data_IF_652994345407
#
_entry.id   IF_652994345407
#
_cell.length_a   1.000
_cell.length_b   1.000
_cell.length_c   1.000
_cell.angle_alpha   90.00
_cell.angle_beta   90.00
_cell.angle_gamma   90.00
#
_symmetry.space_group_name_H-M   'P 1'
#
loop_
_entity.id
_entity.type
_entity.pdbx_description
1 polymer ?
#
# COMPACT_ATOMS: atom_id res chain seq x y z
N UNK A 1 13.27 -45.01 16.17
CA UNK A 1 13.60 -44.85 18.32
C UNK A 1 13.72 -43.09 17.74
N UNK A 2 13.71 -42.64 18.67
CA UNK A 2 14.25 -41.44 19.05
C UNK A 2 15.43 -40.71 18.92
N UNK A 3 16.36 -39.73 18.22
CA UNK A 3 17.29 -39.44 18.50
C UNK A 3 17.92 -39.53 19.80
N UNK A 4 19.51 -40.13 19.80
CA UNK A 4 20.49 -40.41 21.08
C UNK A 4 19.64 -41.72 22.35
N UNK A 5 19.11 -42.63 21.24
CA UNK A 5 18.88 -43.82 22.35
C UNK A 5 19.68 -45.00 21.46
N UNK A 6 20.09 -45.45 23.10
CA UNK A 6 20.97 -46.86 21.91
C UNK A 6 20.32 -47.89 21.62
N UNK A 7 20.77 -48.41 19.73
CA UNK A 7 20.03 -49.15 18.75
C UNK A 7 20.41 -50.56 19.79
N UNK A 8 21.80 -50.71 20.02
CA UNK A 8 22.43 -51.93 19.78
C UNK A 8 24.08 -51.64 20.48
N UNK A 9 24.35 -52.94 21.36
CA UNK A 9 25.63 -52.47 21.81
C UNK A 9 26.52 -53.95 21.04
N UNK A 10 27.55 -53.65 20.97
CA UNK A 10 28.25 -55.18 20.25
C UNK A 10 29.82 -55.23 20.70
N UNK A 11 29.99 -56.19 21.54
CA UNK A 11 29.03 -57.70 21.51
C UNK A 11 27.55 -57.34 22.40
N UNK A 12 27.23 -57.95 22.00
CA UNK A 12 25.20 -58.07 22.81
C UNK A 12 25.50 -58.95 24.24
N UNK A 13 26.62 -59.11 24.64
CA UNK A 13 26.75 -60.57 25.79
C UNK A 13 28.09 -59.86 26.73
N UNK A 14 28.91 -60.57 26.90
CA UNK A 14 30.48 -60.78 27.51
C UNK A 14 31.60 -60.18 26.91
N UNK A 15 31.88 -58.78 27.26
CA UNK A 15 33.04 -58.53 26.55
C UNK A 15 34.62 -59.20 27.46
N UNK A 16 35.45 -59.53 26.98
CA UNK A 16 36.61 -59.52 27.75
C UNK A 16 36.87 -58.10 28.20
N UNK A 17 37.77 -58.11 29.36
CA UNK A 17 38.58 -57.22 30.40
C UNK A 17 39.59 -56.31 29.02
N UNK A 18 39.53 -55.11 28.63
CA UNK A 18 40.32 -54.66 27.58
C UNK A 18 39.47 -54.59 26.08
N UNK A 19 38.53 -55.43 25.86
CA UNK A 19 37.83 -55.49 24.84
C UNK A 19 37.05 -54.06 24.19
N UNK A 20 36.89 -53.88 22.90
CA UNK A 20 36.69 -52.45 21.98
C UNK A 20 34.89 -53.03 22.34
N UNK A 21 33.97 -51.75 22.91
CA UNK A 21 32.59 -52.23 22.67
C UNK A 21 32.20 -50.99 21.54
N UNK A 22 31.38 -51.35 20.85
CA UNK A 22 30.48 -50.38 19.98
C UNK A 22 29.21 -50.13 20.20
N UNK A 23 29.01 -49.40 20.34
CA UNK A 23 27.19 -48.33 20.44
C UNK A 23 27.03 -47.97 19.44
N UNK A 24 25.84 -48.65 19.09
CA UNK A 24 25.16 -47.96 17.55
C UNK A 24 23.81 -46.54 18.41
N UNK A 25 24.09 -45.56 18.28
CA UNK A 25 23.26 -44.28 18.86
C UNK A 25 21.90 -44.52 17.75
N UNK A 26 20.86 -44.33 17.95
CA UNK A 26 19.73 -43.48 17.15
C UNK A 26 20.10 -42.00 16.59
N UNK A 27 20.18 -41.66 14.98
CA UNK A 27 20.12 -40.46 14.98
C UNK A 27 18.87 -40.03 14.50
N UNK A 28 17.42 -40.92 15.08
CA UNK A 28 16.14 -40.57 14.33
C UNK A 28 15.67 -40.85 13.56
N UNK A 29 14.44 -40.06 13.35
CA UNK A 29 14.04 -41.21 11.94
C UNK A 29 14.52 -40.39 10.97
N UNK A 30 14.95 -40.66 9.55
CA UNK A 30 15.25 -40.16 8.48
C UNK A 30 14.45 -39.19 8.28
N UNK A 31 14.97 -38.05 7.83
CA UNK A 31 14.14 -36.97 7.29
C UNK A 31 14.43 -36.86 5.48
N UNK A 32 12.72 -37.38 5.29
CA UNK A 32 12.31 -37.29 3.73
C UNK A 32 13.07 -35.71 3.17
N UNK A 33 13.43 -35.56 2.48
CA UNK A 33 14.18 -34.53 1.38
C UNK A 33 13.21 -34.66 0.23
N UNK A 34 12.88 -33.42 -0.35
CA UNK A 34 12.01 -33.15 -1.54
C UNK A 34 12.44 -32.06 -1.97
N UNK A 35 12.14 -31.41 -3.28
CA UNK A 35 12.54 -30.85 -4.10
C UNK A 35 11.26 -30.21 -4.34
N UNK A 36 11.97 -28.52 -4.37
CA UNK A 36 10.90 -27.30 -4.67
C UNK A 36 10.63 -27.20 -5.86
N UNK A 37 9.71 -27.10 -6.62
CA UNK A 37 8.98 -27.57 -7.89
C UNK A 37 9.30 -25.67 -8.10
N UNK A 38 8.93 -25.58 -9.16
CA UNK A 38 9.02 -24.31 -9.89
C UNK A 38 7.23 -23.56 -10.08
N UNK A 39 7.08 -22.63 -9.25
CA UNK A 39 5.80 -22.22 -9.16
C UNK A 39 5.73 -21.20 -9.90
N UNK A 40 7.26 -19.95 -10.12
CA UNK A 40 6.68 -18.80 -11.19
C UNK A 40 5.74 -18.93 -12.38
N UNK A 41 5.12 -18.19 -12.49
CA UNK A 41 4.13 -17.73 -14.33
C UNK A 41 2.99 -18.95 -13.66
N UNK A 42 2.95 -19.77 -12.35
CA UNK A 42 1.59 -20.65 -12.21
C UNK A 42 0.65 -19.70 -11.75
N UNK A 43 -0.61 -20.68 -12.09
CA UNK A 43 -1.64 -19.48 -11.27
C UNK A 43 -1.94 -20.36 -9.79
N UNK A 44 -2.48 -19.59 -8.73
CA UNK A 44 -2.20 -19.76 -7.13
C UNK A 44 -2.79 -21.04 -7.02
N UNK A 45 -3.44 -21.60 -7.81
CA UNK A 45 -4.08 -23.57 -8.06
C UNK A 45 -3.35 -24.19 -8.20
N UNK A 46 -2.95 -24.60 -9.12
CA UNK A 46 -2.04 -25.11 -9.68
C UNK A 46 -0.19 -24.97 -9.06
N UNK A 47 0.18 -23.54 -8.42
CA UNK A 47 1.19 -23.84 -7.30
C UNK A 47 0.88 -24.53 -6.41
N UNK A 48 -0.39 -24.95 -6.04
CA UNK A 48 -0.35 -25.86 -4.71
C UNK A 48 -0.84 -27.20 -4.95
N UNK A 49 -1.12 -27.13 -6.07
CA UNK A 49 -0.93 -28.40 -6.43
C UNK A 49 0.36 -29.52 -6.41
N UNK A 50 1.16 -28.22 -7.37
CA UNK A 50 2.59 -28.34 -7.18
C UNK A 50 3.15 -29.02 -6.14
N UNK A 51 3.05 -27.97 -5.25
CA UNK A 51 3.39 -28.53 -3.27
C UNK A 51 3.31 -29.60 -3.03
N UNK A 52 1.39 -29.26 -3.08
CA UNK A 52 0.89 -30.60 -2.44
C UNK A 52 1.70 -31.63 -3.27
N UNK A 53 2.00 -31.99 -4.61
CA UNK A 53 2.14 -33.14 -5.47
C UNK A 53 4.01 -33.34 -4.73
N UNK A 54 4.75 -32.53 -4.31
CA UNK A 54 5.95 -32.76 -4.14
C UNK A 54 5.95 -33.27 -2.73
N UNK A 55 4.94 -33.11 -1.89
CA UNK A 55 4.68 -33.35 -0.48
C UNK A 55 5.03 -31.93 0.39
N UNK A 56 4.84 -30.71 -0.12
CA UNK A 56 5.35 -29.59 0.60
C UNK A 56 3.50 -28.82 1.09
N UNK A 57 3.76 -27.78 1.48
CA UNK A 57 3.18 -26.98 2.07
C UNK A 57 2.88 -25.64 1.86
N UNK A 58 1.85 -24.65 0.84
CA UNK A 58 2.18 -23.43 0.64
C UNK A 58 2.01 -22.52 1.96
N UNK A 59 2.67 -21.78 2.37
CA UNK A 59 3.32 -20.68 3.12
C UNK A 59 2.51 -19.34 3.33
N UNK A 60 3.25 -18.38 3.55
CA UNK A 60 2.55 -17.31 3.15
C UNK A 60 2.51 -16.80 1.66
N UNK A 61 1.20 -16.04 1.36
CA UNK A 61 0.92 -15.69 -0.04
C UNK A 61 0.88 -14.11 0.18
N UNK A 62 2.10 -13.84 -0.27
CA UNK A 62 2.14 -12.38 -0.98
C UNK A 62 1.26 -11.68 -2.34
N UNK A 63 1.19 -10.65 -2.46
CA UNK A 63 0.39 -10.17 -3.65
C UNK A 63 0.82 -9.43 -3.25
N UNK A 64 1.67 -8.60 -5.40
CA UNK A 64 2.27 -7.80 -5.62
C UNK A 64 1.87 -6.96 -7.17
N UNK A 65 1.51 -5.51 -7.81
CA UNK A 65 1.86 -5.36 -8.89
C UNK A 65 2.61 -5.73 -9.46
N UNK A 66 2.59 -5.92 -10.66
CA UNK A 66 3.40 -6.24 -12.21
C UNK A 66 2.87 -6.27 -13.36
N UNK A 67 3.60 -5.59 -14.23
CA UNK A 67 3.36 -4.98 -15.37
C UNK A 67 3.56 -6.00 -16.45
N UNK A 68 4.09 -6.60 -16.30
CA UNK A 68 4.52 -7.96 -17.07
C UNK A 68 3.61 -9.64 -16.84
N UNK A 69 3.47 -9.95 -15.48
CA UNK A 69 2.93 -10.86 -15.13
C UNK A 69 1.60 -11.19 -14.75
N UNK A 70 0.72 -11.54 -15.45
CA UNK A 70 -1.08 -11.50 -15.20
C UNK A 70 -1.42 -11.75 -14.07
N UNK A 71 -2.15 -11.15 -14.16
CA UNK A 71 -3.00 -10.89 -12.47
C UNK A 71 -3.10 -12.27 -12.15
N UNK A 72 -3.60 -13.37 -11.09
CA UNK A 72 -3.23 -14.40 -10.43
C UNK A 72 -2.30 -15.36 -10.41
N UNK A 73 -1.34 -14.72 -11.52
CA UNK A 73 0.11 -16.13 -11.49
C UNK A 73 1.26 -15.21 -10.44
N UNK A 74 1.45 -16.53 -9.91
CA UNK A 74 3.10 -16.47 -9.46
C UNK A 74 3.93 -15.51 -10.19
N UNK A 75 4.15 -14.76 -9.23
CA UNK A 75 5.23 -13.34 -9.56
C UNK A 75 6.69 -14.20 -9.47
N UNK A 76 6.70 -14.28 -8.15
CA UNK A 76 7.88 -14.90 -7.07
C UNK A 76 7.55 -16.21 -5.85
N UNK A 77 8.87 -16.98 -5.72
CA UNK A 77 8.71 -17.79 -5.01
C UNK A 77 9.77 -17.33 -4.10
N UNK A 78 9.51 -18.12 -2.53
CA UNK A 78 10.61 -17.01 -1.34
C UNK A 78 11.28 -18.16 -0.89
N UNK A 79 11.48 -19.86 -1.61
CA UNK A 79 12.79 -20.70 -2.00
C UNK A 79 12.77 -21.26 -3.40
N UNK A 80 13.55 -21.10 -4.18
CA UNK A 80 14.04 -21.48 -5.58
C UNK A 80 13.62 -22.87 -5.79
N UNK A 81 13.35 -23.15 -6.85
CA UNK A 81 13.07 -24.43 -7.61
C UNK A 81 14.35 -24.95 -7.18
N UNK A 82 14.17 -26.35 -7.59
CA UNK A 82 14.92 -27.11 -7.30
C UNK A 82 15.93 -27.54 -5.85
N UNK A 83 15.41 -26.61 -5.29
CA UNK A 83 15.95 -26.61 -4.11
C UNK A 83 15.61 -28.27 -2.65
N UNK A 84 16.69 -28.61 -2.25
CA UNK A 84 16.24 -29.77 -1.49
C UNK A 84 15.67 -28.97 -0.04
N UNK A 85 14.61 -29.42 0.37
CA UNK A 85 14.08 -29.06 1.89
C UNK A 85 13.09 -30.30 2.25
N UNK A 86 12.74 -30.20 3.78
CA UNK A 86 12.08 -31.37 4.55
C UNK A 86 10.82 -31.37 3.75
N UNK A 87 10.64 -32.90 3.29
CA UNK A 87 9.17 -33.09 3.06
C UNK A 87 7.98 -32.32 4.56
N UNK A 88 6.73 -31.36 3.55
CA UNK A 88 6.35 -31.05 5.27
C UNK A 88 6.60 -29.51 4.80
N UNK A 89 7.36 -29.07 4.61
CA UNK A 89 7.93 -27.54 4.61
C UNK A 89 7.18 -26.41 3.80
N UNK A 90 6.70 -26.07 4.65
CA UNK A 90 5.89 -24.15 3.80
C UNK A 90 6.86 -23.74 2.57
N UNK A 91 5.96 -23.48 1.57
CA UNK A 91 7.07 -22.60 0.40
C UNK A 91 5.90 -21.17 0.04
N UNK A 92 6.78 -20.28 0.86
CA UNK A 92 6.46 -18.52 0.05
C UNK A 92 6.29 -18.50 -0.93
N UNK A 93 5.60 -17.35 -1.11
CA UNK A 93 5.16 -16.87 -3.16
C UNK A 93 4.53 -15.67 -2.57
N UNK A 94 4.69 -14.95 -4.19
CA UNK A 94 3.94 -13.66 -4.23
C UNK A 94 3.18 -13.76 -5.56
N UNK A 95 2.03 -13.79 -5.75
CA UNK A 95 0.68 -13.34 -6.98
C UNK A 95 1.17 -11.99 -7.43
N UNK A 96 1.03 -12.03 -9.13
CA UNK A 96 0.72 -10.81 -9.53
C UNK A 96 -0.71 -10.49 -9.58
N UNK A 97 -1.11 -8.94 -8.74
CA UNK A 97 -2.21 -8.08 -9.22
C UNK A 97 -2.26 -7.43 -10.35
N UNK A 98 -1.20 -7.77 -11.42
CA UNK A 98 -1.51 -7.18 -12.87
C UNK A 98 -0.95 -5.54 -12.81
N UNK A 99 -0.96 -5.05 -13.47
CA UNK A 99 -0.63 -3.87 -13.87
C UNK A 99 -1.48 -3.01 -12.78
N UNK A 100 -0.69 -1.96 -12.20
CA UNK A 100 -1.20 -1.06 -11.45
C UNK A 100 -2.27 -0.13 -12.13
N UNK A 101 -3.78 -0.17 -11.77
CA UNK A 101 -4.52 0.95 -12.78
C UNK A 101 -4.51 1.77 -12.09
N UNK A 102 -4.44 2.89 -13.03
CA UNK A 102 -4.61 4.70 -12.92
C UNK A 102 -5.85 4.94 -12.48
N UNK A 103 -5.35 5.71 -11.70
CA UNK A 103 -6.00 6.67 -10.43
C UNK A 103 -6.52 7.65 -11.36
N UNK A 104 -8.18 8.11 -11.27
CA UNK A 104 -8.87 9.09 -11.76
C UNK A 104 -8.92 10.08 -11.17
N UNK A 105 -8.02 11.18 -10.99
CA UNK A 105 -8.53 12.48 -10.41
C UNK A 105 -9.18 13.31 -11.47
N UNK A 106 -9.96 14.43 -10.55
CA UNK A 106 -10.64 15.36 -10.97
C UNK A 106 -9.84 16.57 -10.67
N UNK A 107 -8.70 17.36 -11.45
CA UNK A 107 -7.94 18.35 -11.19
C UNK A 107 -8.39 19.48 -11.88
N UNK A 108 -7.98 20.76 -11.22
CA UNK A 108 -8.12 22.25 -11.60
C UNK A 108 -7.07 23.32 -11.45
N UNK A 109 -7.33 24.28 -11.87
CA UNK A 109 -5.97 25.13 -11.15
C UNK A 109 -7.00 26.59 -11.74
N UNK A 110 -6.21 27.33 -10.66
CA UNK A 110 -7.08 28.77 -10.80
C UNK A 110 -6.20 29.73 -10.29
N UNK A 111 -5.77 30.85 -11.30
CA UNK A 111 -5.11 32.07 -11.69
C UNK A 111 -6.25 33.40 -11.33
N UNK A 112 -5.90 34.48 -9.94
CA UNK A 112 -7.07 35.62 -10.08
C UNK A 112 -6.27 36.08 -8.72
N UNK A 113 -6.66 37.52 -9.60
CA UNK A 113 -6.36 38.26 -8.36
C UNK A 113 -7.75 38.99 -7.68
N UNK A 114 -7.45 39.29 -6.47
CA UNK A 114 -8.83 40.27 -5.76
C UNK A 114 -8.17 41.45 -4.24
N UNK A 115 -8.86 42.53 -4.99
CA UNK A 115 -8.44 43.52 -3.95
C UNK A 115 -8.94 43.07 -2.78
N UNK A 116 -7.84 42.85 -1.85
CA UNK A 116 -8.78 43.06 -0.39
C UNK A 116 -7.90 44.58 0.47
N UNK A 117 -9.84 44.63 0.87
CA UNK A 117 -9.54 46.08 1.42
C UNK A 117 -10.28 45.52 2.77
N UNK A 118 -9.21 45.94 3.67
CA UNK A 118 -9.33 46.10 5.09
C UNK A 118 -10.02 46.74 5.83
N UNK A 119 -9.52 47.99 4.81
CA UNK A 119 -10.25 49.65 5.56
C UNK A 119 -11.49 50.17 5.15
N UNK A 120 -12.14 49.44 4.25
CA UNK A 120 -13.22 50.06 3.65
C UNK A 120 -14.13 48.86 3.12
N UNK A 121 -13.85 47.29 3.10
CA UNK A 121 -14.48 46.22 2.67
C UNK A 121 -15.24 45.76 3.58
N UNK A 122 -16.23 44.68 3.61
CA UNK A 122 -16.46 43.78 4.48
C UNK A 122 -15.32 43.28 5.37
N UNK A 123 -15.53 44.05 6.35
CA UNK A 123 -14.36 43.37 7.74
C UNK A 123 -13.96 44.75 7.64
N UNK A 124 -14.39 45.85 7.63
CA UNK A 124 -14.03 47.47 7.79
C UNK A 124 -14.10 47.81 9.49
N UNK A 125 -13.15 48.33 9.96
CA UNK A 125 -13.15 48.14 11.31
C UNK A 125 -12.41 47.36 12.22
N UNK A 126 -11.75 46.47 11.84
CA UNK A 126 -11.16 45.28 12.27
C UNK A 126 -9.34 45.63 11.72
N UNK A 127 -8.79 45.67 12.83
CA UNK A 127 -7.18 45.62 12.83
C UNK A 127 -6.29 44.79 11.29
N UNK A 128 -7.27 44.01 11.58
CA UNK A 128 -6.32 42.76 10.70
C UNK A 128 -7.64 41.74 10.55
N UNK A 129 -7.70 41.04 9.48
CA UNK A 129 -8.57 40.20 9.24
C UNK A 129 -7.73 38.78 8.71
N UNK A 130 -8.51 37.59 8.88
CA UNK A 130 -8.23 36.20 8.47
C UNK A 130 -8.56 35.81 7.24
N UNK A 131 -7.77 35.43 6.34
CA UNK A 131 -8.87 34.88 5.02
C UNK A 131 -8.34 33.83 4.86
N UNK A 132 -8.95 32.66 4.04
CA UNK A 132 -9.10 31.80 3.87
C UNK A 132 -9.52 31.18 2.46
N UNK A 133 -8.66 30.34 1.87
CA UNK A 133 -9.48 29.87 0.41
C UNK A 133 -9.40 28.53 0.87
N UNK A 134 -11.24 28.12 -0.05
CA UNK A 134 -11.73 26.49 -0.25
C UNK A 134 -12.35 26.27 -0.73
N UNK A 135 -12.35 25.26 -1.67
CA UNK A 135 -13.03 24.95 -2.84
C UNK A 135 -14.68 24.54 -2.08
N UNK A 136 -15.71 25.08 -2.53
CA UNK A 136 -16.85 24.70 -2.06
C UNK A 136 -17.40 23.43 -3.53
N UNK A 137 -18.38 22.41 -3.20
CA UNK A 137 -18.74 21.37 -3.87
C UNK A 137 -20.03 20.76 -3.89
N UNK A 138 -20.58 20.74 -4.63
CA UNK A 138 -21.87 19.76 -4.63
C UNK A 138 -21.48 18.90 -4.58
N UNK A 139 -21.70 17.71 -4.12
CA UNK A 139 -21.65 15.70 -4.39
C UNK A 139 -23.02 15.21 -3.39
N UNK A 140 -22.96 14.32 -4.14
CA UNK A 140 -24.26 13.81 -4.00
C UNK A 140 -25.54 14.47 -3.36
N UNK A 141 -25.91 15.56 -4.26
CA UNK A 141 -26.98 16.74 -3.28
C UNK A 141 -26.72 17.79 -1.71
N UNK A 142 -25.27 17.52 -1.75
CA UNK A 142 -24.95 18.15 -0.28
C UNK A 142 -23.56 18.96 -0.62
N UNK A 143 -23.52 20.26 0.12
CA UNK A 143 -22.45 20.98 -0.21
C UNK A 143 -21.44 20.54 0.51
N UNK A 144 -20.07 20.49 0.14
CA UNK A 144 -18.87 19.95 0.66
C UNK A 144 -18.43 21.24 0.60
N UNK A 145 -17.05 21.44 1.91
CA UNK A 145 -16.15 22.73 1.35
C UNK A 145 -15.09 21.83 1.74
N UNK A 146 -13.78 22.34 1.28
CA UNK A 146 -12.48 21.51 1.22
C UNK A 146 -11.82 22.65 1.11
N UNK A 147 -10.92 22.73 2.62
CA UNK A 147 -9.80 23.87 2.80
C UNK A 147 -8.71 23.70 1.65
N UNK A 148 -8.54 24.94 0.91
CA UNK A 148 -6.99 24.73 -0.03
C UNK A 148 -5.89 25.54 0.50
N UNK A 149 -6.13 26.48 1.40
CA UNK A 149 -4.48 27.16 2.09
C UNK A 149 -4.91 27.11 3.51
N UNK A 150 -3.81 27.25 4.00
CA UNK A 150 -3.62 27.31 5.84
C UNK A 150 -4.48 29.14 5.70
N UNK A 151 -5.13 29.41 6.88
CA UNK A 151 -5.66 30.85 6.97
C UNK A 151 -4.31 31.83 6.71
N UNK A 152 -4.76 33.38 6.67
CA UNK A 152 -3.50 34.02 6.35
C UNK A 152 -4.28 35.06 6.99
N UNK A 153 -3.31 36.02 7.88
CA UNK A 153 -3.60 37.22 8.42
C UNK A 153 -3.24 38.15 7.41
N UNK A 154 -4.26 39.70 7.43
CA UNK A 154 -3.77 41.01 6.54
C UNK A 154 -4.27 42.30 7.30
N UNK A 155 -3.18 42.88 7.94
CA UNK A 155 -3.43 44.13 8.53
C UNK A 155 -3.37 45.56 7.67
N UNK A 156 -3.75 45.52 6.06
CA UNK A 156 -3.70 46.26 5.70
C UNK A 156 -4.36 46.03 3.80
N UNK A 157 -4.51 47.50 3.14
CA UNK A 157 -5.23 47.39 1.58
C UNK A 157 -4.12 46.33 1.33
N UNK A 158 -4.81 45.33 0.26
CA UNK A 158 -3.21 44.84 -0.75
C UNK A 158 -4.31 44.07 -1.99
N UNK A 159 -3.38 43.85 -2.49
CA UNK A 159 -3.91 42.77 -3.69
C UNK A 159 -3.89 41.67 -3.22
N UNK A 160 -4.77 40.66 -3.37
CA UNK A 160 -4.11 39.31 -3.10
C UNK A 160 -4.19 38.37 -4.28
N UNK A 161 -2.85 38.05 -4.28
CA UNK A 161 -2.66 37.33 -6.06
C UNK A 161 -2.74 35.62 -5.58
N UNK A 162 -4.04 35.25 -5.85
CA UNK A 162 -4.35 33.48 -6.04
C UNK A 162 -3.95 32.81 -7.27
N UNK A 163 -2.70 32.09 -6.88
CA UNK A 163 -2.34 30.57 -7.90
C UNK A 163 -2.75 29.18 -7.05
N UNK A 164 -3.38 28.51 -7.79
CA UNK A 164 -3.70 27.29 -6.82
C UNK A 164 -3.26 26.30 -8.27
N UNK A 165 -2.59 25.69 -8.17
CA UNK A 165 -2.41 24.45 -8.78
C UNK A 165 -2.99 23.37 -8.44
N UNK A 166 -3.45 22.18 -8.98
CA UNK A 166 -3.80 21.00 -9.13
C UNK A 166 -5.19 20.79 -7.60
N UNK A 167 -5.69 21.59 -7.88
CA UNK A 167 -7.06 21.72 -6.64
C UNK A 167 -7.75 20.71 -7.30
N UNK A 168 -7.66 19.49 -6.45
CA UNK A 168 -8.36 18.07 -6.26
C UNK A 168 -10.02 18.41 -5.77
N UNK A 169 -10.94 18.02 -6.66
CA UNK A 169 -11.99 17.87 -7.03
C UNK A 169 -12.65 16.32 -6.18
N UNK A 170 -13.77 16.18 -5.77
CA UNK A 170 -14.48 15.05 -5.33
C UNK A 170 -14.84 14.30 -6.79
N UNK A 171 -14.52 12.69 -6.28
CA UNK A 171 -14.52 12.03 -7.54
C UNK A 171 -16.04 11.90 -8.62
N UNK A 172 -16.00 12.59 -10.02
CA UNK A 172 -17.39 12.26 -10.72
C UNK A 172 -17.81 14.06 -10.46
N UNK A 173 -17.24 14.63 -9.63
CA UNK A 173 -17.91 15.99 -9.87
C UNK A 173 -17.05 17.24 -10.87
N UNK A 174 -17.83 17.45 -11.67
CA UNK A 174 -16.94 18.05 -12.59
C UNK A 174 -16.62 19.72 -12.17
N UNK A 175 -17.24 20.16 -11.60
CA UNK A 175 -17.20 21.78 -11.18
C UNK A 175 -17.54 22.40 -9.95
N UNK A 176 -16.83 23.56 -9.29
CA UNK A 176 -16.91 23.75 -7.98
C UNK A 176 -16.73 25.25 -7.83
N UNK A 177 -16.76 26.11 -6.83
CA UNK A 177 -16.56 27.23 -6.38
C UNK A 177 -15.41 27.57 -5.59
N UNK A 178 -14.21 28.29 -6.03
CA UNK A 178 -12.98 28.69 -5.22
C UNK A 178 -13.74 29.66 -4.45
N UNK A 179 -13.66 29.63 -3.17
CA UNK A 179 -14.26 30.82 -2.15
C UNK A 179 -13.00 31.41 -1.13
N UNK A 180 -13.03 32.99 -1.46
CA UNK A 180 -12.49 33.81 -0.63
C UNK A 180 -13.09 33.73 0.48
N UNK A 181 -12.28 34.07 2.15
CA UNK A 181 -13.46 33.80 2.80
C UNK A 181 -12.73 34.48 4.10
N UNK A 182 -13.32 36.08 4.53
CA UNK A 182 -12.98 36.38 5.51
C UNK A 182 -13.19 35.71 6.93
N UNK A 183 -12.78 35.15 7.58
CA UNK A 183 -13.11 33.90 9.00
C UNK A 183 -13.40 35.26 10.16
N UNK A 184 -12.46 36.45 10.17
CA UNK A 184 -12.68 37.23 11.23
C UNK A 184 -14.41 38.11 11.27
N UNK A 185 -14.87 38.03 10.17
CA UNK A 185 -16.50 38.53 10.06
C UNK A 185 -17.51 37.23 9.72
N UNK A 186 -16.61 36.05 8.95
CA UNK A 186 -17.15 35.21 8.29
C UNK A 186 -18.10 35.32 7.25
N UNK A 187 -17.95 36.27 6.07
CA UNK A 187 -17.95 36.57 5.15
C UNK A 187 -17.42 35.97 4.12
N UNK A 188 -17.96 35.47 2.65
CA UNK A 188 -17.57 34.87 1.75
C UNK A 188 -17.29 36.50 0.97
N UNK A 189 -15.96 36.46 0.34
CA UNK A 189 -15.68 38.12 -0.21
C UNK A 189 -15.94 37.56 -1.60
N UNK A 190 -15.41 36.90 -2.25
CA UNK A 190 -15.65 36.78 -3.53
C UNK A 190 -15.79 35.53 -3.85
N UNK A 191 -15.73 34.82 -4.89
CA UNK A 191 -16.08 33.15 -5.22
C UNK A 191 -16.09 33.38 -6.88
N UNK A 192 -14.57 32.21 -6.85
CA UNK A 192 -14.59 31.67 -8.70
C UNK A 192 -14.87 30.47 -8.86
N UNK A 193 -15.58 30.66 -10.40
CA UNK A 193 -16.19 29.19 -10.57
C UNK A 193 -14.60 28.29 -11.40
N UNK A 194 -14.66 27.15 -10.72
CA UNK A 194 -13.34 26.24 -11.53
C UNK A 194 -13.87 25.18 -12.26
N UNK A 195 -13.60 24.78 -12.95
CA UNK A 195 -13.74 22.96 -13.95
C UNK A 195 -12.76 22.19 -13.94
N UNK A 196 -13.08 21.05 -13.31
CA UNK A 196 -12.61 19.92 -12.95
C UNK A 196 -11.97 18.96 -14.76
N UNK A 197 -10.79 18.78 -14.65
CA UNK A 197 -10.77 17.65 -16.16
C UNK A 197 -10.25 16.32 -14.83
N UNK A 198 -10.99 15.30 -15.68
CA UNK A 198 -10.54 13.91 -15.51
C UNK A 198 -8.88 13.58 -15.70
N UNK A 199 -8.36 13.72 -15.03
CA UNK A 199 -6.26 13.16 -15.16
C UNK A 199 -6.44 11.82 -14.86
N UNK A 200 -5.78 10.93 -15.67
CA UNK A 200 -5.38 9.50 -14.70
C UNK A 200 -3.60 9.82 -14.05
N UNK A 201 -3.34 9.17 -13.24
CA UNK A 201 -2.37 9.53 -12.27
C UNK A 201 -2.27 7.79 -12.26
N UNK A 202 -0.49 7.88 -12.49
CA UNK A 202 -0.37 6.33 -12.23
C UNK A 202 0.54 5.93 -10.62
#
# INVERSE_FOLDING_TARGET
EEAGNIIRIEPADQAAYGSTVTIFVSTGPAVEMVLVPQLEGKTQAEASELLTAAGLVSGQIGAEHNDTVPKGQVLSQGTAADTQVEKGSAVDYVLSLGPKEPETQFLASLEASYPLMVSYGPGAGASEIQILIRLKQTVNGQVVYTKLTEPKSYSGDTMLEIRLDNIRGADGVASGEVEIVDLTNNVVLTSYNVTFTETQVY
#
